data_IF_019774734028
#
_entry.id   IF_019774734028
#
_cell.length_a   1.000
_cell.length_b   1.000
_cell.length_c   1.000
_cell.angle_alpha   90.00
_cell.angle_beta   90.00
_cell.angle_gamma   90.00
#
_symmetry.space_group_name_H-M   'P 1'
#
loop_
_entity.id
_entity.type
_entity.pdbx_description
1 polymer ?
#
# COMPACT_ATOMS: atom_id res chain seq x y z
N UNK A 1 -3.22 -17.68 7.37
CA UNK A 1 -3.93 -16.61 6.98
C UNK A 1 -4.96 -16.82 8.07
N UNK A 2 -5.48 -15.93 8.88
CA UNK A 2 -6.50 -16.06 9.76
C UNK A 2 -7.99 -17.02 9.01
N UNK A 3 -8.56 -17.53 9.34
CA UNK A 3 -9.96 -18.35 8.82
C UNK A 3 -10.97 -17.68 8.24
N UNK A 4 -11.10 -15.95 9.05
CA UNK A 4 -12.24 -15.40 7.89
C UNK A 4 -11.20 -13.93 7.33
N UNK A 5 -10.30 -14.04 6.84
CA UNK A 5 -9.68 -13.32 6.27
C UNK A 5 -10.15 -12.86 5.02
N UNK A 6 -10.99 -11.56 4.61
CA UNK A 6 -11.41 -11.13 2.97
C UNK A 6 -10.06 -11.30 2.06
N UNK A 7 -9.64 -11.74 0.96
CA UNK A 7 -8.51 -11.15 0.01
C UNK A 7 -8.94 -10.64 -1.13
N UNK A 8 -9.00 -9.83 -1.84
CA UNK A 8 -9.03 -9.75 -3.19
C UNK A 8 -8.08 -9.16 -4.30
N UNK A 9 -7.91 -9.09 -5.42
CA UNK A 9 -6.49 -8.93 -6.00
C UNK A 9 -7.50 -8.58 -7.23
N UNK A 10 -7.05 -7.62 -7.57
CA UNK A 10 -7.21 -6.60 -8.88
C UNK A 10 -8.92 -5.94 -8.93
N UNK A 11 -8.90 -5.14 -7.73
CA UNK A 11 -10.01 -4.54 -7.68
C UNK A 11 -10.46 -3.04 -8.06
N UNK A 12 -11.37 -2.35 -8.51
CA UNK A 12 -11.82 -1.22 -8.62
C UNK A 12 -12.79 -0.56 -7.47
N UNK A 13 -12.66 0.97 -7.97
CA UNK A 13 -13.32 1.79 -7.56
C UNK A 13 -14.86 1.77 -7.55
N UNK A 14 -15.23 1.16 -8.99
CA UNK A 14 -16.18 1.83 -9.53
C UNK A 14 -16.15 0.64 -10.68
N UNK A 15 -18.14 0.91 -11.12
CA UNK A 15 -18.35 -0.37 -12.40
C UNK A 15 -17.56 -0.65 -13.92
N UNK A 16 -16.82 0.95 -13.94
CA UNK A 16 -16.11 1.38 -15.72
C UNK A 16 -14.76 0.81 -15.26
N UNK A 17 -14.16 -0.08 -14.67
CA UNK A 17 -12.84 -0.43 -14.54
C UNK A 17 -11.66 0.74 -14.77
N UNK A 18 -11.79 1.73 -13.89
CA UNK A 18 -10.70 2.31 -13.75
C UNK A 18 -10.40 2.63 -12.02
N UNK A 19 -9.09 2.92 -12.43
CA UNK A 19 -9.14 2.98 -10.30
C UNK A 19 -8.81 1.75 -9.79
N UNK A 20 -7.92 0.67 -10.82
CA UNK A 20 -7.45 -0.28 -10.19
C UNK A 20 -6.33 -0.30 -8.76
N UNK A 21 -6.75 -1.19 -7.73
CA UNK A 21 -5.94 -1.48 -6.87
C UNK A 21 -5.37 -2.69 -6.94
N UNK A 22 -3.94 -3.08 -6.03
CA UNK A 22 -3.56 -4.71 -7.07
C UNK A 22 -3.78 -5.54 -5.66
N UNK A 23 -4.04 -4.99 -4.69
CA UNK A 23 -4.83 -6.11 -3.81
C UNK A 23 -5.38 -5.33 -2.72
N UNK A 24 -7.04 -5.92 -2.21
CA UNK A 24 -7.48 -5.37 -1.01
C UNK A 24 -7.76 -6.69 0.30
N UNK A 25 -7.58 -6.53 1.32
CA UNK A 25 -7.57 -7.49 2.26
C UNK A 25 -8.57 -6.97 3.49
N UNK A 26 -9.13 -7.29 4.06
CA UNK A 26 -10.08 -7.60 5.17
C UNK A 26 -9.79 -8.69 6.61
N UNK A 27 -9.19 -8.30 7.55
CA UNK A 27 -9.26 -9.10 8.45
C UNK A 27 -9.91 -8.33 9.83
N UNK A 28 -10.86 -9.23 10.28
CA UNK A 28 -11.32 -8.49 11.61
C UNK A 28 -11.82 -7.19 11.05
N UNK A 29 -11.61 -6.47 11.81
CA UNK A 29 -11.89 -4.76 11.94
C UNK A 29 -10.78 -4.11 11.05
N UNK A 30 -9.89 -4.51 10.50
CA UNK A 30 -8.79 -4.06 10.03
C UNK A 30 -8.77 -4.50 8.27
N UNK A 31 -8.78 -3.06 7.74
CA UNK A 31 -8.23 -3.43 6.41
C UNK A 31 -7.07 -2.96 5.81
N UNK A 32 -6.32 -3.76 4.81
CA UNK A 32 -5.02 -3.07 4.45
C UNK A 32 -5.65 -3.46 2.92
N UNK A 33 -5.49 -2.00 2.15
CA UNK A 33 -4.88 -2.00 0.58
C UNK A 33 -3.84 -2.25 0.61
N UNK A 34 -3.13 -2.56 -0.62
CA UNK A 34 -1.87 -2.71 -0.73
C UNK A 34 -1.55 -2.65 -2.17
N UNK A 35 -0.61 -1.97 -2.73
CA UNK A 35 0.06 -1.51 -4.22
C UNK A 35 1.22 -2.12 -4.24
N UNK A 36 1.26 -2.79 -5.54
CA UNK A 36 2.91 -3.37 -5.96
C UNK A 36 3.19 -2.28 -6.72
N UNK A 37 4.86 -2.08 -6.93
CA UNK A 37 5.34 -1.06 -7.49
C UNK A 37 6.72 -2.08 -8.16
N UNK A 38 7.15 -1.80 -9.17
CA UNK A 38 7.97 -2.34 -9.86
C UNK A 38 8.88 -1.54 -10.51
N UNK A 39 9.61 -0.11 -10.28
CA UNK A 39 10.52 0.27 -10.98
C UNK A 39 11.67 0.65 -10.81
N UNK A 40 12.28 -0.57 -11.76
CA UNK A 40 14.04 -0.18 -11.94
C UNK A 40 14.87 1.10 -12.06
N UNK A 41 15.42 0.98 -10.73
CA UNK A 41 16.11 2.35 -10.58
C UNK A 41 17.15 2.49 -12.09
N UNK A 42 16.58 3.73 -12.55
CA UNK A 42 17.84 4.08 -13.52
C UNK A 42 19.37 4.07 -12.69
N UNK A 43 20.49 3.60 -13.60
CA UNK A 43 21.52 4.14 -13.10
C UNK A 43 22.22 5.53 -12.37
N UNK A 44 22.67 5.00 -11.07
CA UNK A 44 23.04 6.33 -10.70
C UNK A 44 23.83 7.58 -11.13
N UNK A 45 23.73 8.59 -10.59
CA UNK A 45 24.72 9.86 -11.71
C UNK A 45 25.84 10.43 -10.63
N UNK A 46 26.75 10.44 -11.30
CA UNK A 46 28.05 10.63 -10.05
C UNK A 46 27.70 12.58 -10.17
N UNK A 47 27.36 13.21 -10.38
CA UNK A 47 26.72 14.46 -10.24
C UNK A 47 25.81 14.16 -9.09
N UNK A 48 25.70 14.67 -7.73
CA UNK A 48 24.89 14.77 -6.87
C UNK A 48 23.73 15.32 -6.82
N UNK A 49 23.94 16.58 -7.64
CA UNK A 49 22.28 17.09 -7.63
C UNK A 49 21.44 16.81 -8.83
N UNK A 50 22.50 16.07 -9.78
CA UNK A 50 21.53 15.24 -10.88
C UNK A 50 21.26 13.73 -10.52
N UNK A 51 21.70 13.29 -9.37
CA UNK A 51 21.45 12.18 -9.03
C UNK A 51 20.07 11.88 -8.20
N UNK A 52 20.23 13.31 -6.99
CA UNK A 52 18.80 13.27 -6.47
C UNK A 52 17.62 13.85 -7.01
N UNK A 53 18.13 14.49 -7.96
CA UNK A 53 16.75 14.94 -9.35
C UNK A 53 16.56 13.93 -9.78
N UNK A 54 17.25 12.72 -10.83
CA UNK A 54 16.70 11.31 -10.94
C UNK A 54 16.04 10.52 -10.26
N UNK A 55 16.26 10.44 -8.48
CA UNK A 55 16.29 9.49 -7.71
C UNK A 55 14.18 10.00 -7.25
N UNK A 56 14.29 11.43 -6.90
CA UNK A 56 12.85 11.89 -6.82
C UNK A 56 12.33 12.07 -7.98
N UNK A 57 12.59 12.11 -9.49
CA UNK A 57 11.91 11.16 -10.34
C UNK A 57 11.45 10.09 -10.43
N UNK A 58 12.05 9.44 -10.58
CA UNK A 58 12.11 7.76 -10.22
C UNK A 58 10.90 7.36 -8.73
N UNK A 59 10.97 7.95 -8.08
CA UNK A 59 9.85 8.21 -7.08
C UNK A 59 8.75 8.68 -7.30
N UNK A 60 8.50 9.88 -7.91
CA UNK A 60 7.19 10.26 -8.26
C UNK A 60 6.26 9.66 -10.20
N UNK A 61 7.77 9.14 -11.05
CA UNK A 61 6.91 8.41 -11.76
C UNK A 61 5.02 7.29 -11.35
N UNK A 62 4.76 7.16 -12.53
CA UNK A 62 3.42 6.15 -12.52
C UNK A 62 3.86 5.13 -12.04
N UNK A 63 5.11 4.05 -12.19
CA UNK A 63 5.47 2.94 -11.72
C UNK A 63 6.27 2.93 -10.35
N UNK A 64 6.17 4.50 -9.63
CA UNK A 64 6.88 4.71 -8.49
C UNK A 64 6.03 4.78 -7.34
N UNK A 65 6.96 4.81 -5.92
CA UNK A 65 6.28 4.76 -5.13
C UNK A 65 5.22 5.76 -4.73
N UNK A 66 5.34 7.03 -4.79
CA UNK A 66 4.24 7.80 -5.21
C UNK A 66 2.88 7.65 -5.62
N UNK A 67 3.23 6.95 -6.84
CA UNK A 67 1.97 6.77 -7.41
C UNK A 67 0.78 5.45 -6.72
N UNK A 68 1.58 4.46 -6.13
CA UNK A 68 1.71 3.16 -5.11
C UNK A 68 0.65 4.25 -3.85
N UNK A 69 1.10 4.98 -3.24
CA UNK A 69 0.80 5.73 -1.94
C UNK A 69 -0.30 6.55 -2.70
N UNK A 70 -0.33 6.98 -3.69
CA UNK A 70 -1.51 7.62 -3.87
C UNK A 70 -2.37 6.85 -4.15
N UNK A 71 -2.56 6.07 -4.97
CA UNK A 71 -3.54 4.92 -4.91
C UNK A 71 -4.47 4.60 -4.04
N UNK A 72 -3.66 4.06 -3.29
CA UNK A 72 -4.02 3.53 -2.05
C UNK A 72 -4.33 4.55 -0.88
N UNK A 73 -4.09 5.67 -0.97
CA UNK A 73 -4.50 6.66 -0.19
C UNK A 73 -5.74 7.12 -0.56
N UNK A 74 -6.14 7.26 -2.01
CA UNK A 74 -7.49 7.24 -2.78
C UNK A 74 -8.55 6.35 -2.36
N UNK A 75 -8.13 5.35 -1.94
CA UNK A 75 -9.14 4.08 -1.97
C UNK A 75 -9.62 4.20 -0.17
N UNK A 76 -8.91 4.11 0.18
CA UNK A 76 -8.95 4.97 1.66
C UNK A 76 -9.82 6.10 2.19
N UNK A 77 -9.62 6.98 1.22
CA UNK A 77 -10.39 8.03 1.67
C UNK A 77 -11.78 7.78 0.66
N UNK A 78 -11.91 7.37 -0.24
CA UNK A 78 -13.25 6.68 -0.53
C UNK A 78 -14.28 5.83 0.39
N UNK A 79 -13.41 5.07 1.16
CA UNK A 79 -13.84 4.56 2.05
C UNK A 79 -14.32 5.21 3.36
N UNK A 80 -13.91 5.77 3.46
CA UNK A 80 -13.35 6.62 4.77
C UNK A 80 -14.95 7.93 4.77
N UNK A 81 -15.04 8.25 3.13
CA UNK A 81 -16.30 9.16 3.06
C UNK A 81 -17.50 8.67 2.84
N UNK A 82 -17.90 7.61 2.53
CA UNK A 82 -18.70 6.93 2.44
C UNK A 82 -19.46 6.02 3.32
N UNK A 83 -20.41 5.97 3.59
CA UNK A 83 -21.31 4.97 4.91
C UNK A 83 -20.99 3.95 4.41
N UNK A 84 -21.40 3.31 3.06
CA UNK A 84 -20.89 1.93 2.30
C UNK A 84 -20.71 2.55 0.72
N UNK A 85 -19.31 1.82 0.81
CA UNK A 85 -18.30 1.66 -0.43
C UNK A 85 -18.19 0.18 -1.32
N UNK A 86 -18.59 0.06 -2.60
CA UNK A 86 -18.79 -1.08 -3.39
C UNK A 86 -17.68 -1.42 -3.72
N UNK A 87 -16.65 -2.47 -4.05
CA UNK A 87 -15.39 -2.83 -4.94
C UNK A 87 -15.98 -3.64 -5.68
N UNK A 88 -15.37 -3.50 -6.61
CA UNK A 88 -15.83 -4.33 -8.52
C UNK A 88 -15.10 -4.93 -9.53
N UNK A 89 -14.42 -5.80 -9.74
CA UNK A 89 -14.19 -6.86 -10.52
C UNK A 89 -13.70 -5.87 -11.99
N UNK A 90 -13.17 -6.55 -12.86
CA UNK A 90 -12.99 -5.77 -14.04
C UNK A 90 -13.58 -5.71 -15.35
N UNK A 91 -14.59 -6.42 -15.11
CA UNK A 91 -16.13 -6.66 -15.65
C UNK A 91 -17.42 -5.36 -15.21
N UNK A 92 -17.03 -5.12 -13.50
CA UNK A 92 -18.17 -4.23 -13.34
C UNK A 92 -18.89 -4.80 -12.37
N UNK A 93 -18.52 -6.59 -12.05
CA UNK A 93 -19.58 -6.82 -11.11
C UNK A 93 -18.62 -6.42 -9.67
N UNK A 94 -19.61 -6.31 -8.51
CA UNK A 94 -19.33 -5.99 -7.46
C UNK A 94 -18.44 -7.56 -6.84
N UNK A 95 -17.74 -6.95 -6.29
CA UNK A 95 -16.70 -7.94 -5.25
C UNK A 95 -17.02 -8.07 -3.81
N UNK A 96 -17.19 -7.03 -3.63
CA UNK A 96 -17.61 -6.91 -2.11
C UNK A 96 -17.42 -5.70 -1.69
N UNK A 97 -19.02 -5.38 -0.76
CA UNK A 97 -19.23 -4.47 -0.34
C UNK A 97 -19.12 -3.94 1.26
N UNK A 98 -18.53 -2.60 1.30
CA UNK A 98 -17.26 -2.46 2.99
C UNK A 98 -18.66 -1.60 4.01
N UNK A 99 -18.77 -1.91 4.68
CA UNK A 99 -19.81 -0.47 5.25
C UNK A 99 -18.77 0.10 6.52
N UNK A 100 -19.12 1.55 6.98
CA UNK A 100 -18.27 1.88 7.61
C UNK A 100 -18.03 1.47 8.87
N UNK A 101 -19.07 1.01 9.23
CA UNK A 101 -19.26 0.10 10.93
C UNK A 101 -18.64 -1.65 10.80
N UNK A 102 -18.07 -1.97 9.65
CA UNK A 102 -17.47 -3.05 9.80
C UNK A 102 -15.52 -3.33 9.74
N UNK A 103 -15.01 -1.51 10.10
CA UNK A 103 -13.80 -1.83 10.34
C UNK A 103 -13.70 -0.48 10.86
N UNK A 104 -12.43 -1.03 11.77
CA UNK A 104 -11.53 0.15 12.87
C UNK A 104 -10.37 1.29 11.73
N UNK A 105 -9.99 0.70 11.39
CA UNK A 105 -8.58 0.65 11.22
C UNK A 105 -8.06 0.88 9.45
N UNK A 106 -7.61 1.37 8.54
CA UNK A 106 -7.27 0.98 7.01
C UNK A 106 -5.71 1.62 7.05
N UNK A 107 -4.72 0.52 6.96
CA UNK A 107 -3.56 0.60 6.35
C UNK A 107 -3.43 0.69 4.83
N UNK A 108 -2.76 1.57 4.21
CA UNK A 108 -1.82 2.20 2.95
C UNK A 108 -0.77 1.24 3.23
N UNK A 109 -0.61 -0.01 2.05
CA UNK A 109 1.06 -0.29 2.17
C UNK A 109 1.29 -0.32 0.77
N UNK A 110 2.79 0.03 -0.04
CA UNK A 110 2.93 -0.34 -1.38
C UNK A 110 4.17 -0.75 -1.38
N UNK A 111 4.24 -2.28 -1.55
CA UNK A 111 4.97 -3.05 -1.73
C UNK A 111 5.89 -2.49 -3.13
N UNK A 112 7.14 -2.84 -2.94
CA UNK A 112 8.42 -2.73 -3.89
C UNK A 112 8.79 -3.64 -4.14
N UNK A 113 9.45 -4.15 -5.37
CA UNK A 113 10.54 -4.82 -5.93
C UNK A 113 11.83 -4.67 -6.11
N UNK A 114 11.99 -3.30 -6.39
CA UNK A 114 13.13 -2.74 -6.29
C UNK A 114 13.53 -2.01 -5.44
N UNK A 115 14.69 -1.73 -4.46
CA UNK A 115 15.32 -1.11 -3.49
C UNK A 115 15.36 0.18 -3.78
N UNK A 116 14.77 1.04 -2.56
CA UNK A 116 14.59 2.71 -2.74
C UNK A 116 15.73 3.54 -1.90
N UNK A 117 16.28 2.77 -1.61
CA UNK A 117 16.99 3.16 0.25
C UNK A 117 16.41 3.76 0.99
N UNK A 118 17.31 4.79 1.39
CA UNK A 118 17.05 5.77 2.53
C UNK A 118 15.36 6.85 2.43
N UNK A 119 14.89 6.54 1.02
CA UNK A 119 13.75 6.87 0.57
C UNK A 119 12.45 6.07 0.50
N UNK A 120 12.70 4.68 0.94
CA UNK A 120 11.55 4.15 1.33
C UNK A 120 11.67 4.24 2.55
N UNK A 121 12.15 4.64 3.25
CA UNK A 121 12.64 4.47 4.68
C UNK A 121 12.00 5.58 5.02
N UNK A 122 11.85 7.20 5.29
CA UNK A 122 11.70 8.23 5.43
C UNK A 122 10.67 8.70 4.40
N UNK A 123 9.30 8.91 4.12
CA UNK A 123 8.65 9.19 3.10
C UNK A 123 8.70 10.58 3.17
N UNK A 124 8.84 11.26 4.59
CA UNK A 124 8.32 12.72 4.42
C UNK A 124 9.25 13.30 3.46
N UNK A 125 10.71 12.92 3.53
CA UNK A 125 11.76 13.45 2.36
C UNK A 125 10.93 14.02 1.05
N UNK A 126 9.99 12.81 0.25
CA UNK A 126 9.62 13.27 -0.72
C UNK A 126 8.36 12.77 -1.75
N UNK A 127 7.45 12.00 -0.49
CA UNK A 127 6.11 11.98 -0.66
C UNK A 127 5.04 13.01 -0.39
N UNK A 128 4.53 13.17 -1.66
CA UNK A 128 3.68 14.10 -1.38
C UNK A 128 1.91 13.42 -1.35
N UNK A 129 1.50 14.31 0.13
CA UNK A 129 0.45 13.48 0.11
C UNK A 129 -0.28 14.52 1.03
N UNK A 130 -1.93 14.36 0.93
CA UNK A 130 -2.76 15.34 1.67
C UNK A 130 -2.44 15.24 3.19
N UNK A 131 -2.64 16.96 3.63
CA UNK A 131 -2.55 17.38 5.29
C UNK A 131 -3.31 15.95 6.05
N UNK A 132 -2.97 15.84 7.22
CA UNK A 132 -3.66 15.10 8.03
C UNK A 132 -3.68 13.55 7.67
N UNK A 133 -3.57 13.18 6.91
CA UNK A 133 -3.18 11.72 6.24
C UNK A 133 -2.01 10.95 6.77
N UNK A 134 -1.85 9.49 7.42
CA UNK A 134 -1.06 8.80 7.39
C UNK A 134 -0.44 8.61 6.26
N UNK A 135 0.84 8.26 6.73
CA UNK A 135 1.80 7.66 5.69
C UNK A 135 1.98 6.01 5.14
N UNK A 136 1.63 5.98 4.01
CA UNK A 136 1.36 4.78 3.39
C UNK A 136 2.67 3.67 3.83
N UNK A 137 2.95 2.44 4.73
CA UNK A 137 3.63 1.70 5.05
C UNK A 137 4.48 1.31 3.24
N UNK A 138 5.94 1.69 3.35
CA UNK A 138 6.67 1.39 1.70
C UNK A 138 7.88 0.26 2.37
N UNK A 139 7.21 -0.87 1.89
CA UNK A 139 8.42 -2.01 2.37
C UNK A 139 9.20 -2.67 0.76
N UNK A 140 10.08 -3.37 0.81
CA UNK A 140 10.65 -4.08 -0.46
C UNK A 140 10.19 -5.89 0.07
N UNK A 141 9.36 -6.36 -1.17
CA UNK A 141 9.22 -7.69 -1.24
C UNK A 141 9.81 -8.55 -0.28
N UNK A 142 11.23 -8.51 -0.51
CA UNK A 142 12.14 -9.47 -0.64
C UNK A 142 12.74 -9.04 1.73
N UNK A 143 12.03 -8.11 2.03
CA UNK A 143 12.53 -7.63 3.35
C UNK A 143 10.74 -7.77 4.03
N UNK A 144 9.79 -7.93 3.51
CA UNK A 144 8.34 -8.68 4.06
C UNK A 144 8.43 -10.03 4.16
N UNK A 145 9.12 -10.63 3.22
CA UNK A 145 9.09 -12.27 3.16
C UNK A 145 10.24 -12.58 4.27
N UNK A 146 11.44 -11.71 4.49
CA UNK A 146 11.85 -12.09 5.75
C UNK A 146 11.42 -11.61 6.76
N UNK A 147 10.60 -10.96 7.47
CA UNK A 147 9.97 -10.41 8.41
C UNK A 147 9.07 -11.59 8.71
N UNK A 148 8.35 -12.24 7.94
CA UNK A 148 7.22 -12.94 8.15
C UNK A 148 7.53 -14.33 8.08
N UNK A 149 9.21 -14.63 7.51
CA UNK A 149 9.97 -15.75 7.85
C UNK A 149 10.84 -16.06 9.33
N UNK A 150 11.01 -14.57 9.32
CA UNK A 150 11.43 -14.00 11.53
C UNK A 150 9.99 -14.45 12.23
N UNK A 151 9.07 -14.17 11.75
CA UNK A 151 7.86 -14.57 12.80
C UNK A 151 7.57 -15.87 12.84
N UNK A 152 7.52 -16.59 11.57
CA UNK A 152 7.58 -18.45 11.87
C UNK A 152 8.76 -18.75 12.41
N UNK A 153 9.46 -18.30 12.31
CA UNK A 153 10.62 -18.78 13.37
C UNK A 153 10.62 -18.80 14.54
N UNK A 154 10.31 -17.34 14.68
CA UNK A 154 10.39 -17.40 16.33
C UNK A 154 8.89 -17.97 17.11
N UNK A 155 7.60 -18.20 16.23
CA UNK A 155 6.26 -18.72 16.92
C UNK A 155 5.43 -17.73 16.76
N UNK A 156 5.49 -16.60 16.47
CA UNK A 156 4.80 -15.58 16.61
C UNK A 156 4.05 -15.69 15.55
N UNK A 157 2.70 -15.27 16.02
CA UNK A 157 1.54 -14.95 15.13
C UNK A 157 1.38 -13.52 14.57
N UNK A 158 0.56 -13.69 13.31
CA UNK A 158 -0.03 -12.65 12.69
C UNK A 158 -0.05 -11.22 13.19
N UNK A 159 -0.68 -11.58 14.79
CA UNK A 159 -0.62 -10.32 15.67
C UNK A 159 0.24 -9.22 15.81
N UNK A 160 1.58 -9.94 15.82
CA UNK A 160 2.75 -8.32 15.68
C UNK A 160 2.90 -7.95 14.15
N UNK A 161 2.26 -8.35 13.25
CA UNK A 161 2.11 -7.72 12.03
C UNK A 161 0.90 -5.85 12.32
N UNK A 162 -0.21 -6.38 12.90
CA UNK A 162 -0.83 -5.39 12.90
C UNK A 162 -0.29 -4.25 14.61
N UNK A 163 0.07 -4.83 15.11
CA UNK A 163 1.30 -4.15 16.10
C UNK A 163 2.36 -3.21 15.27
N UNK A 164 3.30 -3.87 14.58
CA UNK A 164 3.91 -3.06 13.66
C UNK A 164 3.54 -1.80 12.50
N UNK A 165 1.91 -2.65 11.87
CA UNK A 165 1.36 -1.54 11.34
C UNK A 165 1.02 -0.12 11.67
N UNK A 166 0.55 -0.57 13.46
CA UNK A 166 0.05 0.82 14.16
C UNK A 166 1.51 1.64 14.54
N UNK A 167 2.62 0.71 14.56
CA UNK A 167 4.08 1.70 15.12
C UNK A 167 4.58 2.59 14.15
N UNK A 168 4.08 2.23 13.11
CA UNK A 168 4.91 2.98 11.36
C UNK A 168 3.49 4.40 10.98
N UNK A 169 2.97 4.22 12.02
CA UNK A 169 1.45 5.34 11.53
C UNK A 169 1.34 6.47 12.68
#
# INVERSE_FOLDING_TARGET
MPVDAIVLESVFENNKSFNEHDMFIKVGRTILIVEAKAAPRREPLTDPSRAFTRIRDDFKRKSGIQSGCDQALRLKKLILDNDVTTLYDKKGNELYTINKMDFDEIFCICVTKDEFGLLATDLSILLDKPDGTDYPWVVKITDLKFYFSCLRYVGQELGLFHELLKAEN
#
